data_IF_373244233075
#
_entry.id   IF_373244233075
#
_cell.length_a   1.000
_cell.length_b   1.000
_cell.length_c   1.000
_cell.angle_alpha   90.00
_cell.angle_beta   90.00
_cell.angle_gamma   90.00
#
_symmetry.space_group_name_H-M   'P 1'
#
loop_
_entity.id
_entity.type
_entity.pdbx_description
1 polymer ?
#
# COMPACT_ATOMS: atom_id res chain seq x y z
N UNK A 1 10.79 7.24 -15.86
CA UNK A 1 9.75 6.97 -15.54
C UNK A 1 8.61 7.99 -14.72
N UNK A 2 7.79 8.60 -14.79
CA UNK A 2 6.92 9.68 -14.21
C UNK A 2 5.50 8.72 -13.23
N UNK A 3 5.54 9.56 -12.37
CA UNK A 3 4.60 9.06 -10.87
C UNK A 3 3.42 10.56 -10.72
N UNK A 4 2.46 9.79 -11.13
CA UNK A 4 1.33 10.20 -11.03
C UNK A 4 0.24 10.06 -10.31
N UNK A 5 -0.93 10.76 -10.37
CA UNK A 5 -2.05 10.13 -10.05
C UNK A 5 -2.56 9.38 -11.17
N UNK A 6 -3.74 8.12 -10.82
CA UNK A 6 -4.33 7.46 -11.34
C UNK A 6 -5.23 8.31 -11.89
N UNK A 7 -5.80 8.61 -13.29
CA UNK A 7 -6.66 8.97 -13.99
C UNK A 7 -7.66 7.82 -14.66
N UNK A 8 -9.30 7.88 -15.07
CA UNK A 8 -10.32 6.99 -15.60
C UNK A 8 -9.83 6.01 -16.49
N UNK A 9 -8.81 6.81 -16.88
CA UNK A 9 -8.35 5.75 -18.34
C UNK A 9 -7.54 4.84 -17.85
N UNK A 10 -7.30 5.27 -16.97
CA UNK A 10 -5.76 3.89 -16.26
C UNK A 10 -6.46 2.91 -15.16
N UNK A 11 -7.67 2.57 -15.40
CA UNK A 11 -8.67 2.08 -14.69
C UNK A 11 -8.24 0.49 -14.72
N UNK A 12 -8.38 0.10 -15.96
CA UNK A 12 -8.20 -1.16 -17.21
C UNK A 12 -6.38 -1.36 -16.79
N UNK A 13 -5.79 -0.94 -16.62
CA UNK A 13 -4.67 -1.31 -16.54
C UNK A 13 -4.32 -1.49 -15.42
N UNK A 14 -4.69 -0.51 -14.24
CA UNK A 14 -4.64 -0.78 -12.63
C UNK A 14 -4.84 -1.83 -12.50
N UNK A 15 -5.98 -2.20 -13.03
CA UNK A 15 -7.25 -3.78 -12.50
C UNK A 15 -6.19 -4.90 -13.16
N UNK A 16 -5.74 -5.04 -14.00
CA UNK A 16 -4.69 -6.11 -14.60
C UNK A 16 -3.23 -6.29 -13.70
N UNK A 17 -2.87 -5.06 -13.30
CA UNK A 17 -1.96 -5.21 -12.12
C UNK A 17 -2.59 -6.14 -10.99
N UNK A 18 -3.26 -5.41 -10.30
CA UNK A 18 -3.93 -5.85 -9.22
C UNK A 18 -4.38 -7.56 -9.65
N UNK A 19 -5.22 -7.88 -10.46
CA UNK A 19 -5.41 -9.50 -10.85
C UNK A 19 -4.05 -10.04 -11.32
N UNK A 20 -3.19 -9.59 -11.29
CA UNK A 20 -2.03 -10.42 -11.38
C UNK A 20 -1.05 -10.63 -10.17
N UNK A 21 -1.20 -9.56 -8.92
CA UNK A 21 -0.71 -9.60 -7.48
C UNK A 21 -1.76 -10.58 -7.37
N UNK A 22 -2.91 -10.94 -6.83
CA UNK A 22 -4.01 -11.53 -6.39
C UNK A 22 -3.99 -13.00 -7.29
N UNK A 23 -3.61 -13.21 -8.49
CA UNK A 23 -3.30 -14.76 -8.92
C UNK A 23 -1.70 -14.92 -8.47
N UNK A 24 -0.66 -14.13 -8.18
CA UNK A 24 0.64 -14.31 -7.68
C UNK A 24 0.37 -14.76 -6.28
N UNK A 25 -0.84 -14.34 -4.90
CA UNK A 25 -1.10 -14.13 -3.62
C UNK A 25 -1.49 -15.76 -3.64
N UNK A 26 -2.49 -16.12 -4.32
CA UNK A 26 -3.28 -17.37 -4.56
C UNK A 26 -2.18 -18.44 -4.48
N UNK A 27 -1.20 -18.37 -5.67
CA UNK A 27 0.06 -19.73 -6.08
C UNK A 27 0.53 -19.62 -4.72
N UNK A 28 0.62 -18.36 -4.13
CA UNK A 28 1.91 -19.19 -2.76
C UNK A 28 0.65 -19.14 -1.63
N UNK A 29 -0.17 -19.68 -1.64
CA UNK A 29 -1.24 -20.42 -0.71
C UNK A 29 -1.84 -19.06 0.60
N UNK A 30 -1.80 -17.71 -0.53
CA UNK A 30 -1.80 -16.55 0.28
C UNK A 30 -3.83 -16.12 0.29
N UNK A 31 -4.52 -15.92 1.28
CA UNK A 31 -6.11 -15.56 0.99
C UNK A 31 -6.07 -14.38 0.51
N UNK A 32 -4.92 -14.01 0.82
CA UNK A 32 -5.15 -12.01 0.98
C UNK A 32 -5.53 -11.97 -0.76
N UNK A 33 -6.63 -10.75 -0.58
CA UNK A 33 -7.51 -10.49 -1.91
C UNK A 33 -8.05 -11.55 -2.85
N UNK A 34 -8.45 -12.69 -2.39
CA UNK A 34 -8.93 -13.59 -2.54
C UNK A 34 -10.49 -13.60 -2.52
N UNK A 35 -11.21 -12.64 -1.80
CA UNK A 35 -12.65 -12.52 -1.64
C UNK A 35 -13.24 -11.46 -2.20
N UNK A 36 -13.09 -10.96 -3.77
CA UNK A 36 -13.50 -10.52 -4.85
C UNK A 36 -12.72 -8.79 -4.46
N UNK A 37 -11.98 -8.42 -3.36
CA UNK A 37 -11.57 -7.39 -3.18
C UNK A 37 -9.54 -7.24 -3.45
N UNK A 38 -9.26 -6.19 -3.66
CA UNK A 38 -10.10 -5.31 -4.13
C UNK A 38 -10.64 -5.52 -5.75
N UNK A 39 -11.42 -4.72 -6.10
CA UNK A 39 -11.67 -4.71 -7.46
C UNK A 39 -12.15 -3.25 -8.31
N UNK A 40 -12.97 -3.49 -9.11
CA UNK A 40 -13.16 -2.12 -10.31
C UNK A 40 -13.60 -1.14 -9.20
N UNK A 41 -14.81 -1.18 -8.78
CA UNK A 41 -15.19 -0.30 -7.82
C UNK A 41 -14.62 0.12 -7.17
N UNK A 42 -13.40 -0.40 -6.03
CA UNK A 42 -12.51 0.20 -5.38
C UNK A 42 -11.35 1.13 -5.75
N UNK A 43 -10.59 0.59 -7.06
CA UNK A 43 -10.01 1.15 -7.93
C UNK A 43 -10.65 2.41 -8.31
N UNK A 44 -11.74 2.47 -8.65
CA UNK A 44 -12.52 3.58 -9.15
C UNK A 44 -13.23 4.91 -8.10
N UNK A 45 -13.00 4.20 -6.69
CA UNK A 45 -13.09 5.04 -5.83
C UNK A 45 -11.86 5.57 -5.46
N UNK A 46 -10.64 4.89 -5.44
CA UNK A 46 -9.94 5.58 -4.97
C UNK A 46 -9.34 6.77 -5.84
N UNK A 47 -9.56 6.36 -7.42
CA UNK A 47 -9.36 7.27 -8.81
C UNK A 47 -10.08 9.03 -8.06
N UNK A 48 -11.39 8.23 -7.71
CA UNK A 48 -12.70 9.78 -7.92
C UNK A 48 -12.01 10.09 -6.35
N UNK A 49 -11.58 9.82 -5.61
CA UNK A 49 -10.64 10.53 -4.17
C UNK A 49 -9.24 11.20 -4.39
N UNK A 50 -9.16 10.92 -5.69
CA UNK A 50 -7.76 11.61 -5.52
C UNK A 50 -6.59 10.86 -5.16
N UNK A 51 -6.63 9.75 -4.31
CA UNK A 51 -5.49 9.09 -3.37
C UNK A 51 -4.98 7.81 -4.17
N UNK A 52 -5.12 7.78 -5.53
CA UNK A 52 -4.60 6.57 -6.41
C UNK A 52 -3.67 6.99 -7.36
N UNK A 53 -2.50 6.53 -7.29
CA UNK A 53 -0.88 6.65 -7.61
C UNK A 53 -0.47 5.37 -8.52
N UNK A 54 0.21 5.61 -9.99
CA UNK A 54 0.62 5.04 -10.72
C UNK A 54 1.94 5.56 -11.08
N UNK A 55 2.69 4.86 -11.25
CA UNK A 55 4.60 4.66 -11.85
C UNK A 55 4.19 3.94 -13.71
N UNK A 56 4.55 4.98 -14.52
CA UNK A 56 4.36 4.78 -15.99
C UNK A 56 5.95 5.14 -16.42
N UNK A 57 6.02 4.29 -17.57
CA UNK A 57 7.39 5.10 -18.38
C UNK A 57 6.52 4.67 -19.76
N UNK A 58 7.48 5.21 -20.60
CA UNK A 58 6.85 4.96 -22.11
C UNK A 58 5.30 4.67 -22.06
N UNK A 59 3.98 5.23 -21.58
CA UNK A 59 3.01 4.34 -21.72
C UNK A 59 2.42 3.90 -21.32
N UNK A 60 3.56 2.98 -20.81
CA UNK A 60 3.37 1.65 -19.81
C UNK A 60 3.20 1.74 -18.36
N UNK A 61 2.09 1.21 -17.62
CA UNK A 61 1.99 1.28 -16.34
C UNK A 61 2.91 0.21 -15.79
N UNK A 62 3.90 0.79 -14.77
CA UNK A 62 4.46 -0.21 -14.00
C UNK A 62 4.25 -0.61 -13.04
N UNK A 63 3.49 -0.24 -12.49
CA UNK A 63 2.91 -0.15 -10.67
C UNK A 63 1.84 1.20 -10.52
N UNK A 64 1.36 0.37 -9.20
CA UNK A 64 0.29 1.31 -8.41
C UNK A 64 0.24 1.02 -7.05
N UNK A 65 -0.48 2.52 -6.37
CA UNK A 65 -0.49 2.33 -5.03
C UNK A 65 -1.39 3.71 -4.67
N UNK A 66 -2.07 3.30 -3.20
CA UNK A 66 -2.78 4.18 -2.72
C UNK A 66 -2.33 4.88 -1.54
N UNK A 67 -2.10 6.01 -1.14
CA UNK A 67 -1.71 6.68 -0.40
C UNK A 67 -3.04 7.77 0.23
N UNK A 68 -3.39 7.57 1.58
CA UNK A 68 -4.32 8.13 2.35
C UNK A 68 -4.02 8.71 3.56
N UNK A 69 -4.33 10.01 3.93
CA UNK A 69 -3.97 10.80 4.97
C UNK A 69 -5.23 10.88 6.14
N UNK A 70 -6.63 10.07 5.81
CA UNK A 70 -7.27 9.84 6.75
C UNK A 70 -7.57 8.79 7.64
N UNK A 71 -7.28 8.79 8.71
CA UNK A 71 -7.55 8.20 10.29
C UNK A 71 -8.57 6.57 9.91
N UNK A 72 -7.67 5.46 10.63
CA UNK A 72 -8.21 4.55 10.11
C UNK A 72 -8.69 4.04 11.31
N UNK A 73 -10.01 3.53 11.33
CA UNK A 73 -10.46 3.17 13.11
C UNK A 73 -9.78 1.69 13.60
N UNK A 74 -9.44 0.89 12.65
CA UNK A 74 -9.02 -0.34 13.12
C UNK A 74 -7.09 0.21 13.32
N UNK A 75 -6.46 1.30 13.00
CA UNK A 75 -5.46 1.79 13.24
C UNK A 75 -5.19 2.19 15.02
N UNK A 76 -5.92 3.83 14.71
CA UNK A 76 -6.31 4.11 16.20
C UNK A 76 -6.59 3.06 17.31
N UNK A 77 -7.30 1.61 16.89
CA UNK A 77 -7.83 1.06 17.56
C UNK A 77 -6.82 -0.60 17.60
N UNK A 78 -5.96 -0.29 17.23
CA UNK A 78 -4.81 -1.39 17.07
C UNK A 78 -4.92 -2.52 18.61
N UNK A 79 -4.95 -3.68 18.45
CA UNK A 79 -5.15 -4.57 19.47
C UNK A 79 -3.87 -5.29 20.41
N UNK A 80 -3.14 -5.62 19.71
CA UNK A 80 -1.87 -6.23 20.48
C UNK A 80 -0.62 -5.01 19.74
N UNK A 81 -0.03 -4.49 20.05
CA UNK A 81 1.28 -4.01 19.95
C UNK A 81 1.21 -2.64 20.18
N UNK A 82 2.09 -1.85 19.93
CA UNK A 82 1.93 0.35 19.78
C UNK A 82 2.29 0.64 18.27
N UNK A 83 2.02 1.68 17.87
CA UNK A 83 2.65 2.46 16.51
C UNK A 83 3.68 3.34 17.69
N UNK A 84 5.22 3.33 16.09
CA UNK A 84 5.99 3.99 16.47
C UNK A 84 5.88 5.64 17.20
N UNK A 85 5.04 6.36 16.98
CA UNK A 85 4.57 7.81 16.66
C UNK A 85 2.79 8.13 17.25
N UNK A 86 3.10 9.14 17.83
CA UNK A 86 1.65 9.37 18.20
C UNK A 86 1.14 11.04 16.63
N UNK A 87 -0.11 10.79 16.92
CA UNK A 87 0.05 12.02 15.74
C UNK A 87 -1.01 11.76 14.23
N UNK A 88 -0.52 12.73 13.59
CA UNK A 88 -0.54 12.81 12.25
C UNK A 88 0.20 11.63 11.36
N UNK A 89 -0.37 10.38 10.41
CA UNK A 89 0.02 9.24 9.69
C UNK A 89 -0.39 9.56 8.06
N UNK A 90 0.16 9.12 7.56
CA UNK A 90 -0.09 8.48 5.98
C UNK A 90 -0.60 6.58 5.92
N UNK A 91 -1.46 6.03 5.66
CA UNK A 91 -1.67 4.74 5.19
C UNK A 91 -1.26 4.53 3.52
N UNK A 92 -0.36 3.30 3.35
CA UNK A 92 -0.58 3.56 1.78
C UNK A 92 -0.84 2.18 2.29
N UNK A 93 -1.79 2.06 1.05
CA UNK A 93 -2.65 0.67 0.33
C UNK A 93 -2.84 0.37 -1.42
N UNK A 94 -2.91 -1.43 -1.04
CA UNK A 94 -2.62 -1.85 -2.59
C UNK A 94 -1.70 -1.65 -3.31
N UNK A 95 -1.08 -1.31 -2.75
CA UNK A 95 0.78 -1.76 -3.72
C UNK A 95 0.80 -2.84 -4.62
N UNK A 96 1.26 -2.54 -5.59
CA UNK A 96 1.16 -3.63 -6.83
C UNK A 96 2.19 -3.23 -8.15
N UNK A 97 2.87 -3.98 -8.03
CA UNK A 97 3.77 -4.16 -9.38
C UNK A 97 3.47 -5.44 -10.51
N UNK A 98 3.73 -5.59 -11.47
CA UNK A 98 3.88 -6.42 -12.47
C UNK A 98 5.05 -7.71 -12.15
N UNK A 99 4.97 -8.42 -12.95
CA UNK A 99 6.07 -9.38 -12.42
C UNK A 99 7.48 -9.25 -12.88
N UNK A 100 7.54 -8.04 -14.26
CA UNK A 100 8.57 -7.19 -14.44
C UNK A 100 8.91 -6.00 -13.96
N UNK A 101 8.27 -5.61 -13.37
CA UNK A 101 8.33 -4.51 -12.08
C UNK A 101 9.21 -4.76 -11.03
N UNK A 102 9.21 -6.18 -10.50
CA UNK A 102 9.93 -6.31 -9.34
C UNK A 102 11.59 -6.51 -9.49
N UNK A 103 11.64 -6.86 -10.63
CA UNK A 103 13.49 -7.24 -10.81
C UNK A 103 13.55 -5.44 -10.95
N UNK A 104 13.05 -4.43 -11.71
CA UNK A 104 13.43 -3.24 -11.83
C UNK A 104 13.05 -2.10 -10.32
N UNK A 105 12.93 -2.82 -9.34
CA UNK A 105 13.04 -2.09 -8.23
C UNK A 105 11.70 -1.25 -8.06
N UNK A 106 10.61 -1.34 -8.65
CA UNK A 106 9.53 -0.27 -9.28
C UNK A 106 8.94 -0.08 -7.88
N UNK A 107 8.51 -0.52 -6.97
CA UNK A 107 8.10 -1.01 -6.01
C UNK A 107 8.36 0.21 -4.85
N UNK A 108 9.90 0.15 -5.01
CA UNK A 108 10.83 0.83 -4.22
C UNK A 108 11.01 2.38 -4.48
N UNK A 109 10.66 2.58 -5.85
CA UNK A 109 10.66 4.19 -6.54
C UNK A 109 9.25 4.77 -6.22
N UNK A 110 8.11 3.67 -6.18
CA UNK A 110 6.62 4.19 -5.73
C UNK A 110 6.53 4.74 -4.51
N UNK A 111 7.33 3.95 -3.62
CA UNK A 111 7.57 4.18 -2.52
C UNK A 111 8.38 5.93 -1.86
N UNK A 112 9.23 6.26 -2.43
CA UNK A 112 9.95 6.96 -2.58
C UNK A 112 9.15 8.09 -3.00
N UNK A 113 8.46 8.23 -3.87
CA UNK A 113 7.53 9.21 -4.35
C UNK A 113 6.69 9.63 -3.09
N UNK A 114 5.87 8.25 -2.45
CA UNK A 114 4.72 8.48 -1.82
C UNK A 114 5.58 9.21 -0.37
N UNK A 115 6.60 9.20 -0.26
CA UNK A 115 7.78 9.71 1.23
C UNK A 115 7.74 11.20 0.69
N UNK A 116 8.28 11.48 -0.60
CA UNK A 116 7.88 12.75 -0.75
C UNK A 116 6.97 13.53 -1.06
N UNK A 117 5.53 13.12 -1.05
CA UNK A 117 3.98 13.84 -0.47
C UNK A 117 3.75 13.47 0.88
N UNK A 118 4.26 12.73 1.39
CA UNK A 118 4.29 12.94 3.04
C UNK A 118 4.96 13.91 3.28
N UNK A 119 6.56 14.00 3.15
CA UNK A 119 6.78 14.87 3.60
C UNK A 119 6.52 16.35 3.16
N UNK A 120 6.27 16.92 2.26
CA UNK A 120 5.73 17.87 1.49
C UNK A 120 4.24 18.43 2.04
N UNK A 121 3.73 17.59 2.78
CA UNK A 121 2.27 17.68 3.95
C UNK A 121 2.75 17.70 5.32
N UNK A 122 4.01 17.81 5.92
CA UNK A 122 4.11 17.51 6.92
C UNK A 122 3.81 16.40 7.76
N UNK A 123 4.05 15.37 6.74
CA UNK A 123 3.45 14.12 7.28
C UNK A 123 4.72 13.10 7.53
N UNK A 124 5.38 12.88 8.99
CA UNK A 124 6.71 12.10 8.98
C UNK A 124 6.24 10.64 9.53
N UNK A 125 5.15 9.99 9.59
CA UNK A 125 4.54 9.02 9.87
C UNK A 125 3.85 8.11 8.82
N UNK A 126 4.36 6.97 8.25
CA UNK A 126 3.65 6.00 7.15
C UNK A 126 3.28 4.94 8.07
N UNK A 127 2.06 4.45 8.07
CA UNK A 127 1.26 2.96 8.62
C UNK A 127 1.49 2.27 7.16
N UNK A 128 1.17 1.28 7.22
CA UNK A 128 1.29 -0.01 6.63
C UNK A 128 0.63 -1.50 6.97
N UNK A 129 -0.13 -2.18 6.63
CA UNK A 129 -0.45 -3.38 7.40
C UNK A 129 -0.49 -4.57 6.34
N UNK A 130 -0.41 -6.07 6.26
CA UNK A 130 -0.19 -6.83 5.46
C UNK A 130 -0.64 -8.23 6.08
N UNK A 131 -0.93 -9.64 4.81
CA UNK A 131 -0.65 -10.32 6.02
C UNK A 131 0.18 -11.10 6.70
N UNK A 132 -0.21 -11.64 7.36
CA UNK A 132 1.02 -12.35 8.29
C UNK A 132 1.83 -13.30 7.25
N UNK A 133 1.47 -14.00 6.43
CA UNK A 133 2.13 -14.72 5.68
C UNK A 133 2.89 -13.88 4.47
N UNK A 134 2.54 -12.91 4.13
CA UNK A 134 2.74 -11.94 3.14
C UNK A 134 4.53 -11.96 2.98
N UNK A 135 5.14 -13.02 3.14
CA UNK A 135 6.96 -12.84 3.12
C UNK A 135 7.48 -11.89 1.89
N UNK A 136 6.85 -11.66 0.61
CA UNK A 136 7.57 -10.28 0.03
C UNK A 136 7.07 -9.20 0.52
N UNK A 137 6.14 -8.93 0.45
CA UNK A 137 5.79 -7.58 1.35
C UNK A 137 6.30 -7.22 2.33
N UNK A 138 6.60 -8.34 3.91
CA UNK A 138 7.34 -7.94 4.69
C UNK A 138 8.93 -7.66 4.98
N UNK A 139 9.25 -8.69 3.70
CA UNK A 139 10.83 -7.71 3.00
C UNK A 139 10.97 -6.55 2.68
N UNK A 140 10.10 -6.99 1.49
CA UNK A 140 10.37 -5.10 1.13
C UNK A 140 9.92 -3.91 2.29
N UNK A 141 8.78 -4.36 3.11
CA UNK A 141 8.46 -3.19 4.17
C UNK A 141 10.32 -3.40 4.84
N UNK A 142 10.70 -4.01 5.88
CA UNK A 142 12.00 -4.28 6.00
C UNK A 142 13.24 -3.85 5.66
N UNK A 143 13.39 -3.93 4.24
CA UNK A 143 14.57 -3.04 3.56
C UNK A 143 14.47 -1.61 3.34
N UNK A 144 12.87 -1.54 3.49
CA UNK A 144 12.76 0.03 3.42
C UNK A 144 12.73 0.76 4.77
N UNK A 145 12.73 -0.06 5.68
CA UNK A 145 13.12 0.96 7.02
C UNK A 145 11.70 0.86 8.13
N UNK A 146 10.81 -0.19 7.27
CA UNK A 146 9.73 -0.12 8.56
C UNK A 146 10.10 -1.08 9.85
N UNK A 147 9.34 -1.07 10.47
CA UNK A 147 9.08 -1.47 11.86
C UNK A 147 7.98 -2.41 12.47
N UNK A 148 8.06 -3.33 12.17
CA UNK A 148 6.92 -4.05 12.28
C UNK A 148 6.55 -3.38 14.14
N UNK A 149 4.79 -3.26 14.18
CA UNK A 149 4.47 -2.66 15.55
C UNK A 149 3.47 -3.14 15.91
N UNK A 150 2.68 -3.96 15.51
CA UNK A 150 1.79 -4.95 16.24
C UNK A 150 0.89 -5.62 15.44
N UNK A 151 -0.77 -6.17 15.50
CA UNK A 151 -1.70 -6.36 14.90
C UNK A 151 -2.71 -5.96 15.36
N UNK A 152 -3.69 -5.81 14.10
CA UNK A 152 -5.25 -5.91 13.90
C UNK A 152 -5.93 -6.99 13.46
N UNK A 153 -7.15 -6.86 13.32
CA UNK A 153 -8.10 -7.53 12.82
C UNK A 153 -8.97 -6.69 12.27
N UNK A 154 -9.17 -7.04 10.94
CA UNK A 154 -10.37 -6.78 9.96
C UNK A 154 -11.82 -6.58 10.53
N UNK A 155 -12.49 -5.61 10.52
CA UNK A 155 -13.73 -5.70 10.98
C UNK A 155 -14.84 -5.48 9.35
N UNK A 156 -14.50 -5.61 8.43
CA UNK A 156 -15.06 -5.54 7.17
C UNK A 156 -15.14 -7.32 6.71
N UNK A 157 -16.71 -7.61 6.04
CA UNK A 157 -16.40 -8.40 5.11
C UNK A 157 -16.02 -8.25 3.52
N UNK A 158 -15.20 -8.83 2.99
CA UNK A 158 -15.01 -10.29 3.03
C UNK A 158 -14.46 -10.96 4.22
N UNK A 159 -13.40 -9.76 4.35
CA UNK A 159 -12.34 -10.46 5.42
C UNK A 159 -12.44 -10.33 7.12
N UNK A 160 -13.47 -10.28 7.37
CA UNK A 160 -13.94 -10.26 8.92
C UNK A 160 -13.33 -11.50 9.68
N UNK A 161 -12.44 -10.23 10.60
CA UNK A 161 -11.54 -10.67 11.67
C UNK A 161 -9.99 -11.66 11.28
N UNK A 162 -9.87 -11.17 9.87
CA UNK A 162 -8.42 -11.64 8.99
C UNK A 162 -7.68 -10.96 9.73
N UNK A 163 -6.20 -11.37 10.04
CA UNK A 163 -5.18 -11.22 11.10
C UNK A 163 -4.55 -10.44 9.70
N UNK A 164 -4.03 -9.09 10.47
CA UNK A 164 -2.74 -8.51 9.68
C UNK A 164 -2.40 -8.06 10.65
N UNK A 165 -0.73 -7.65 10.04
CA UNK A 165 0.50 -7.51 10.99
C UNK A 165 1.12 -6.45 10.41
N UNK A 166 1.18 -4.93 11.02
CA UNK A 166 1.10 -3.77 11.06
C UNK A 166 2.94 -3.45 11.21
N UNK A 167 3.26 -2.40 10.34
CA UNK A 167 4.35 -1.61 9.88
C UNK A 167 4.18 -0.30 10.29
N UNK A 168 5.44 0.37 10.89
CA UNK A 168 5.42 1.78 11.00
C UNK A 168 6.98 2.41 9.62
N UNK A 169 6.85 3.72 9.38
CA UNK A 169 8.31 3.99 8.72
C UNK A 169 8.15 5.29 9.25
N UNK A 170 8.77 6.21 10.29
CA UNK A 170 9.40 7.37 10.32
C UNK A 170 10.05 7.88 9.45
N UNK A 171 9.72 8.83 8.91
CA UNK A 171 10.47 9.69 7.71
C UNK A 171 11.47 10.49 8.64
N UNK A 172 12.77 10.34 8.27
CA UNK A 172 13.53 11.68 8.92
C UNK A 172 13.16 13.13 8.43
N UNK A 173 12.92 13.95 9.23
CA UNK A 173 13.32 15.27 9.22
C UNK A 173 14.73 15.49 8.23
N UNK A 174 14.54 15.80 7.37
CA UNK A 174 16.43 16.28 6.33
C UNK A 174 15.84 18.27 7.03
N UNK A 175 16.34 17.97 8.08
CA UNK A 175 16.57 19.85 8.57
C UNK A 175 17.24 20.14 7.53
N UNK A 176 16.98 21.01 6.59
CA UNK A 176 17.55 21.38 5.66
C UNK A 176 18.65 22.55 5.89
#
# INVERSE_FOLDING_TARGET
MIFRKTEKKDIAEVLKIIESAKKRMKNTGLDQWQNGYPNENSIMEDVDKGISYIMEENGEILGTSVLTFEKEDLYENMKEGEWLSAGEYAVIHRMAVPDEGKSRGISGEILKELEKICIKKGIYSIKIDTHEDNKPMKGFLKKNGFLLCGVIYLDMEPDLNAKRITFEKILGNKEV
#
